data_IF_126225217387
#
_entry.id   IF_126225217387
#
_cell.length_a   1.000
_cell.length_b   1.000
_cell.length_c   1.000
_cell.angle_alpha   90.00
_cell.angle_beta   90.00
_cell.angle_gamma   90.00
#
_symmetry.space_group_name_H-M   'P 1'
#
loop_
_entity.id
_entity.type
_entity.pdbx_description
1 polymer ?
#
# COMPACT_ATOMS: atom_id res chain seq x y z
N UNK A 1 4.69 27.43 13.00
CA UNK A 1 3.35 27.37 11.88
C UNK A 1 2.39 26.24 12.40
N UNK A 2 0.97 26.49 12.82
CA UNK A 2 0.11 25.54 13.12
C UNK A 2 -0.32 24.22 12.34
N UNK A 3 -0.51 25.28 10.88
CA UNK A 3 -1.25 23.90 9.95
C UNK A 3 -0.30 23.96 8.78
N UNK A 4 0.08 22.90 8.12
CA UNK A 4 0.83 22.99 6.74
C UNK A 4 -0.17 21.75 6.28
N UNK A 5 -0.58 22.22 4.62
CA UNK A 5 -1.65 21.41 3.91
C UNK A 5 -0.39 21.11 2.54
N UNK A 6 0.45 22.05 2.67
CA UNK A 6 1.47 21.53 1.19
C UNK A 6 2.84 21.83 1.83
N UNK A 7 3.91 21.00 1.48
CA UNK A 7 5.46 21.56 1.52
C UNK A 7 5.73 21.87 0.18
N UNK A 8 5.71 23.09 0.22
CA UNK A 8 6.42 23.65 -0.54
C UNK A 8 7.52 24.49 -0.60
N UNK A 9 8.05 25.24 -1.84
CA UNK A 9 9.42 25.67 -1.71
C UNK A 9 9.81 26.81 -0.60
N UNK A 10 8.68 27.28 -0.11
CA UNK A 10 8.55 28.12 1.11
C UNK A 10 9.21 27.72 2.42
N UNK A 11 8.41 26.37 2.61
CA UNK A 11 8.50 25.52 3.60
C UNK A 11 9.86 25.26 4.00
N UNK A 12 10.56 24.74 2.65
CA UNK A 12 11.79 23.86 2.24
C UNK A 12 12.56 24.82 3.04
N UNK A 13 12.62 26.53 1.92
CA UNK A 13 13.63 27.45 2.92
C UNK A 13 13.98 27.67 4.28
N UNK A 14 12.45 27.70 4.49
CA UNK A 14 12.69 27.78 6.10
C UNK A 14 13.17 27.21 7.15
N UNK A 15 13.26 25.43 5.95
CA UNK A 15 13.94 24.42 6.66
C UNK A 15 15.26 24.86 7.02
N UNK A 16 15.71 24.72 6.42
CA UNK A 16 17.19 25.12 5.58
C UNK A 16 17.92 25.94 6.81
N UNK A 17 17.67 26.95 6.96
CA UNK A 17 18.13 27.84 8.10
C UNK A 17 17.72 27.41 9.46
N UNK A 18 17.67 26.53 9.59
CA UNK A 18 17.82 26.28 11.05
C UNK A 18 18.70 25.24 11.96
N UNK A 19 19.59 25.30 11.03
CA UNK A 19 20.69 24.11 11.46
C UNK A 19 21.44 25.23 12.20
N UNK A 20 21.70 24.45 13.51
CA UNK A 20 23.14 24.93 14.59
C UNK A 20 24.04 23.59 14.32
N UNK A 21 25.22 24.39 14.32
CA UNK A 21 26.52 23.49 13.97
C UNK A 21 25.87 21.74 14.86
N UNK A 22 25.46 21.64 16.30
CA UNK A 22 24.97 20.99 17.69
C UNK A 22 24.04 19.83 17.23
N UNK A 23 23.20 20.10 16.15
CA UNK A 23 21.68 19.52 15.82
C UNK A 23 22.35 18.03 14.93
N UNK A 24 21.96 16.75 15.10
CA UNK A 24 22.10 15.99 14.55
C UNK A 24 20.61 15.44 14.19
N UNK A 25 20.55 15.72 12.76
CA UNK A 25 19.13 15.68 11.80
C UNK A 25 18.21 16.72 12.10
N UNK A 26 18.71 17.98 11.64
CA UNK A 26 17.68 19.28 11.25
C UNK A 26 16.42 19.32 11.12
N UNK A 27 15.82 20.60 11.25
CA UNK A 27 14.43 20.75 10.84
C UNK A 27 14.24 20.33 9.14
N UNK A 28 15.50 20.52 8.39
CA UNK A 28 15.27 19.91 7.08
C UNK A 28 14.74 18.31 6.77
N UNK A 29 15.75 17.86 7.30
CA UNK A 29 15.33 15.94 7.62
C UNK A 29 13.86 15.83 7.91
N UNK A 30 13.37 16.70 9.22
CA UNK A 30 12.11 16.40 9.18
C UNK A 30 10.74 16.82 8.29
N UNK A 31 11.09 18.25 7.57
CA UNK A 31 10.25 18.40 6.75
C UNK A 31 10.23 17.36 5.34
N UNK A 32 11.50 16.66 5.35
CA UNK A 32 11.71 15.43 4.45
C UNK A 32 10.65 14.75 4.64
N UNK A 33 10.97 13.94 6.17
CA UNK A 33 10.49 12.97 6.60
C UNK A 33 8.61 13.03 6.50
N UNK A 34 8.15 14.51 6.43
CA UNK A 34 6.79 14.85 6.37
C UNK A 34 6.60 14.95 5.16
N UNK A 35 7.35 15.16 3.93
CA UNK A 35 6.93 14.66 2.84
C UNK A 35 6.37 13.51 2.43
N UNK A 36 7.77 12.32 2.80
CA UNK A 36 7.39 10.83 2.86
C UNK A 36 6.40 10.52 3.70
N UNK A 37 5.76 10.94 4.65
CA UNK A 37 4.53 10.43 5.67
C UNK A 37 3.41 11.16 4.60
N UNK A 38 3.62 12.37 4.11
CA UNK A 38 2.41 12.71 3.91
C UNK A 38 1.81 12.07 2.16
N UNK A 39 3.05 11.88 1.49
CA UNK A 39 2.93 11.42 0.11
C UNK A 39 2.13 9.88 0.41
N UNK A 40 2.69 9.16 1.49
CA UNK A 40 2.36 7.44 2.72
C UNK A 40 0.41 8.22 2.70
N UNK A 41 0.09 9.09 2.94
CA UNK A 41 -1.67 9.33 3.03
C UNK A 41 -1.69 9.06 5.13
N UNK A 42 -0.04 9.88 5.62
CA UNK A 42 -0.17 9.74 7.07
C UNK A 42 0.17 11.51 7.27
N UNK A 43 -0.97 11.99 8.18
CA UNK A 43 -0.28 13.37 8.54
C UNK A 43 0.85 13.09 9.52
N UNK A 44 1.25 14.49 9.83
CA UNK A 44 3.12 14.40 10.40
C UNK A 44 2.67 15.26 11.46
N UNK A 45 3.16 15.25 12.80
CA UNK A 45 3.09 16.51 13.54
C UNK A 45 4.47 16.56 14.49
N UNK A 46 4.77 17.85 14.18
CA UNK A 46 6.39 18.19 15.02
C UNK A 46 6.34 19.09 16.07
N UNK A 47 6.70 18.52 17.16
CA UNK A 47 6.62 19.12 18.82
C UNK A 47 7.96 18.79 19.79
N UNK A 48 8.26 19.82 20.28
CA UNK A 48 9.20 20.22 21.06
C UNK A 48 9.21 18.73 22.09
N UNK A 49 10.00 17.69 21.78
CA UNK A 49 9.77 16.77 22.97
C UNK A 49 10.36 16.98 24.22
N UNK A 50 11.22 17.78 24.67
CA UNK A 50 11.96 18.07 25.73
C UNK A 50 10.71 18.46 27.06
N UNK A 51 9.54 19.02 26.58
CA UNK A 51 8.30 19.29 27.15
C UNK A 51 8.10 18.04 27.96
N UNK A 52 7.68 18.35 29.16
CA UNK A 52 7.35 16.86 30.64
C UNK A 52 5.98 16.80 30.04
N UNK A 53 5.76 15.57 29.43
CA UNK A 53 4.37 14.75 28.81
C UNK A 53 4.38 15.40 27.80
N UNK A 54 5.19 15.29 26.28
CA UNK A 54 5.26 15.84 24.98
C UNK A 54 3.84 15.17 24.45
N UNK A 55 3.81 14.60 24.43
CA UNK A 55 2.10 13.75 23.85
C UNK A 55 1.09 14.59 24.45
N UNK A 56 0.73 14.34 25.87
CA UNK A 56 -0.45 14.87 26.34
C UNK A 56 -0.82 16.38 26.44
N UNK A 57 0.86 17.43 26.46
CA UNK A 57 0.56 18.72 25.99
C UNK A 57 0.04 18.93 24.74
N UNK A 58 0.70 18.05 23.58
CA UNK A 58 -0.18 18.24 22.20
C UNK A 58 -1.65 18.30 21.89
N UNK A 59 -2.09 17.49 22.64
CA UNK A 59 -3.68 17.54 23.02
C UNK A 59 -4.54 18.41 23.56
N UNK A 60 -3.56 19.05 24.67
CA UNK A 60 -3.91 20.05 25.36
C UNK A 60 -3.37 21.47 24.80
N UNK A 61 -3.81 21.91 23.22
CA UNK A 61 -3.04 23.16 22.72
C UNK A 61 -1.86 23.50 22.85
N UNK A 62 -0.95 22.12 23.22
CA UNK A 62 0.52 22.80 22.79
C UNK A 62 0.79 22.95 21.30
N UNK A 63 2.86 24.06 21.12
CA UNK A 63 2.77 24.05 20.09
C UNK A 63 3.37 23.19 19.25
N UNK A 64 2.90 22.79 18.17
CA UNK A 64 3.45 22.10 17.38
C UNK A 64 3.39 22.43 15.47
N UNK A 65 3.56 22.26 14.86
CA UNK A 65 3.53 21.91 13.77
C UNK A 65 2.64 20.96 13.06
N UNK A 66 1.50 21.01 12.29
CA UNK A 66 0.40 20.09 11.97
C UNK A 66 0.93 19.82 9.99
N UNK A 67 1.16 18.61 9.90
CA UNK A 67 1.44 18.18 8.41
C UNK A 67 0.11 17.54 8.03
N UNK A 68 -0.72 17.90 7.11
CA UNK A 68 -2.09 17.07 7.08
C UNK A 68 -1.99 16.58 5.06
N UNK A 69 -2.37 15.37 5.08
CA UNK A 69 -1.94 14.51 3.52
C UNK A 69 -3.45 15.02 3.17
N UNK A 70 -3.62 15.46 1.78
CA UNK A 70 -4.27 15.46 0.84
C UNK A 70 -5.08 14.15 0.30
N UNK A 71 -4.64 12.85 0.78
CA UNK A 71 -4.74 11.45 0.31
C UNK A 71 -4.93 10.86 1.92
N UNK A 72 -5.57 9.31 1.69
CA UNK A 72 -5.56 8.61 2.87
C UNK A 72 -4.41 7.66 2.72
N UNK A 73 -4.43 6.47 3.23
CA UNK A 73 -2.75 5.93 3.73
C UNK A 73 -3.86 4.56 2.10
N UNK A 74 -4.95 4.53 2.58
CA UNK A 74 -4.75 3.07 1.62
C UNK A 74 -5.27 3.88 0.06
N UNK A 75 -5.57 5.32 -0.12
CA UNK A 75 -5.77 5.84 -1.88
C UNK A 75 -4.17 5.46 -2.27
N UNK A 76 -3.32 6.02 -1.09
CA UNK A 76 -1.59 5.72 -1.53
C UNK A 76 -1.05 4.90 -1.86
N UNK A 77 -1.41 3.71 -1.09
CA UNK A 77 -0.78 2.51 -1.34
C UNK A 77 -1.82 1.99 -2.77
N UNK A 78 -2.40 2.15 -2.73
CA UNK A 78 -3.24 2.06 -4.34
C UNK A 78 -2.89 2.16 -5.36
N UNK A 79 -2.89 3.81 -4.89
CA UNK A 79 -1.47 4.50 -6.39
C UNK A 79 -0.29 3.81 -6.63
N UNK A 80 0.34 3.61 -5.41
CA UNK A 80 2.04 2.80 -5.80
C UNK A 80 1.50 1.21 -6.04
N UNK A 81 0.46 0.69 -5.93
CA UNK A 81 0.37 -0.65 -7.05
C UNK A 81 0.14 -0.50 -7.87
N UNK A 82 -1.08 0.56 -8.88
CA UNK A 82 -1.03 1.23 -9.89
C UNK A 82 0.04 1.56 -10.59
N UNK A 83 0.93 2.29 -9.96
CA UNK A 83 2.46 2.52 -10.92
C UNK A 83 3.47 1.58 -11.08
N UNK A 84 3.03 0.40 -10.44
CA UNK A 84 4.01 -0.38 -10.20
C UNK A 84 4.16 -1.25 -12.50
N UNK A 85 4.28 -0.40 -13.06
CA UNK A 85 4.49 -1.13 -14.35
C UNK A 85 5.55 -2.42 -14.61
N UNK A 86 5.46 -2.82 -13.88
CA UNK A 86 6.26 -4.14 -14.07
C UNK A 86 6.28 -5.44 -13.33
N UNK A 87 4.53 -6.02 -13.45
CA UNK A 87 3.75 -7.64 -12.42
C UNK A 87 5.28 -8.41 -13.44
N UNK A 88 5.53 -9.56 -12.50
CA UNK A 88 6.38 -10.42 -12.54
C UNK A 88 5.59 -11.73 -13.08
N UNK A 89 4.76 -11.65 -13.47
CA UNK A 89 3.47 -12.86 -13.41
C UNK A 89 2.14 -12.53 -13.49
N UNK A 90 1.33 -13.51 -14.01
CA UNK A 90 -0.13 -13.64 -14.29
C UNK A 90 -0.98 -14.40 -14.01
N UNK A 91 -2.34 -13.97 -13.30
CA UNK A 91 -3.11 -15.29 -12.95
C UNK A 91 -4.57 -15.03 -14.18
N UNK A 92 -5.11 -16.52 -14.42
CA UNK A 92 -5.87 -16.26 -14.78
C UNK A 92 -7.47 -16.80 -14.64
N UNK A 93 -8.67 -15.76 -14.32
CA UNK A 93 -9.79 -15.96 -13.23
C UNK A 93 -10.58 -16.84 -13.74
N UNK A 94 -11.58 -16.96 -13.59
CA UNK A 94 -13.14 -17.20 -14.07
C UNK A 94 -13.74 -16.57 -13.73
N UNK A 95 -15.27 -16.30 -14.45
CA UNK A 95 -16.24 -15.07 -14.66
C UNK A 95 -16.64 -14.78 -12.97
N UNK A 96 -17.11 -15.88 -12.50
CA UNK A 96 -17.20 -15.57 -10.44
C UNK A 96 -16.53 -14.92 -10.17
N UNK A 97 -15.06 -15.24 -10.33
CA UNK A 97 -14.06 -14.29 -9.58
C UNK A 97 -13.86 -13.01 -10.23
N UNK A 98 -13.65 -13.20 -11.34
CA UNK A 98 -13.90 -11.36 -12.08
C UNK A 98 -14.94 -10.44 -11.66
N UNK A 99 -16.27 -11.26 -11.68
CA UNK A 99 -17.56 -10.21 -10.76
C UNK A 99 -17.00 -9.79 -9.80
N UNK A 100 -16.69 -10.87 -8.64
CA UNK A 100 -15.92 -10.70 -7.07
C UNK A 100 -15.34 -9.88 -7.11
N UNK A 101 -14.04 -9.64 -7.57
CA UNK A 101 -12.92 -8.70 -7.85
C UNK A 101 -13.64 -7.20 -8.15
N UNK A 102 -14.34 -7.08 -9.10
CA UNK A 102 -14.77 -5.81 -9.69
C UNK A 102 -16.32 -5.74 -8.61
N UNK A 103 -16.44 -5.89 -7.81
CA UNK A 103 -17.07 -5.81 -6.46
C UNK A 103 -16.35 -5.29 -5.48
N UNK A 104 -15.06 -5.42 -4.93
CA UNK A 104 -14.35 -4.90 -4.39
C UNK A 104 -13.61 -6.47 -3.47
N UNK A 105 -14.13 -7.60 -3.64
CA UNK A 105 -13.91 -8.67 -3.42
C UNK A 105 -12.29 -8.99 -3.61
N UNK A 106 -11.87 -9.63 -2.45
CA UNK A 106 -10.58 -10.54 -2.54
C UNK A 106 -10.01 -11.78 -3.59
N UNK A 107 -9.04 -11.89 -4.13
CA UNK A 107 -8.75 -12.96 -4.90
C UNK A 107 -8.60 -14.35 -4.21
N UNK A 108 -9.75 -14.94 -3.95
CA UNK A 108 -9.58 -16.62 -3.56
C UNK A 108 -8.87 -17.77 -4.70
N UNK A 109 -8.17 -18.73 -4.17
CA UNK A 109 -7.79 -19.58 -4.80
C UNK A 109 -8.54 -20.22 -6.09
N UNK A 110 -10.17 -20.57 -5.49
CA UNK A 110 -11.16 -21.44 -5.53
C UNK A 110 -11.65 -20.59 -7.26
N UNK A 111 -11.11 -19.30 -7.52
CA UNK A 111 -11.97 -18.78 -8.89
C UNK A 111 -10.02 -18.25 -10.25
N UNK A 112 -9.35 -19.02 -9.74
CA UNK A 112 -7.99 -19.80 -10.19
C UNK A 112 -8.14 -20.57 -11.62
N UNK A 113 -8.13 -20.65 -12.29
CA UNK A 113 -8.13 -21.03 -13.80
C UNK A 113 -6.50 -21.38 -14.07
N UNK A 114 -5.87 -20.74 -13.89
CA UNK A 114 -3.87 -20.76 -14.67
C UNK A 114 -3.34 -19.38 -14.05
N UNK A 115 -2.24 -20.32 -13.72
CA UNK A 115 -0.91 -19.48 -12.88
C UNK A 115 0.42 -19.31 -13.89
N UNK A 116 0.87 -17.89 -14.41
CA UNK A 116 1.45 -17.82 -15.33
C UNK A 116 2.88 -17.21 -15.05
N UNK A 117 3.94 -17.28 -15.18
CA UNK A 117 5.20 -16.41 -14.83
C UNK A 117 5.62 -16.57 -13.32
N UNK A 118 6.79 -16.36 -13.09
CA UNK A 118 8.05 -17.13 -11.71
C UNK A 118 7.49 -15.59 -10.79
N UNK A 119 6.89 -15.92 -9.55
CA UNK A 119 7.08 -14.88 -8.64
C UNK A 119 6.99 -15.15 -7.20
N UNK A 120 7.51 -14.20 -6.36
CA UNK A 120 7.07 -14.41 -4.67
C UNK A 120 6.54 -13.74 -4.32
N UNK A 121 6.12 -14.70 -3.17
CA UNK A 121 5.08 -13.66 -1.83
C UNK A 121 5.54 -12.40 -2.28
N UNK A 122 4.59 -11.18 -1.96
CA UNK A 122 4.94 -9.62 -1.59
C UNK A 122 5.53 -8.97 -2.93
N UNK A 123 5.20 -10.07 -4.60
CA UNK A 123 5.58 -9.87 -6.49
C UNK A 123 3.96 -8.96 -6.17
N UNK A 124 4.44 -8.12 -7.66
CA UNK A 124 2.89 -7.71 -8.03
C UNK A 124 3.03 -8.60 -9.46
N UNK A 125 1.61 -9.04 -9.37
CA UNK A 125 1.53 -9.87 -10.35
C UNK A 125 -0.23 -9.15 -11.28
N UNK A 126 -0.75 -9.59 -12.32
CA UNK A 126 -1.80 -8.97 -13.26
C UNK A 126 -2.51 -10.30 -13.05
N UNK A 127 -4.06 -9.72 -12.78
CA UNK A 127 -4.99 -11.03 -12.87
C UNK A 127 -6.04 -10.96 -14.50
N UNK A 128 -6.01 -11.68 -14.79
CA UNK A 128 -6.73 -11.44 -16.32
C UNK A 128 -7.87 -11.93 -16.08
N UNK A 129 -8.88 -12.05 -17.44
CA UNK A 129 -10.34 -13.07 -17.38
C UNK A 129 -9.81 -13.85 -18.51
N UNK A 130 -10.31 -14.33 -18.51
CA UNK A 130 -10.98 -15.91 -19.97
C UNK A 130 -10.40 -15.16 -20.53
N UNK A 131 -10.98 -13.96 -21.51
CA UNK A 131 -10.02 -13.50 -22.69
C UNK A 131 -8.89 -12.64 -22.04
N UNK A 132 -8.08 -12.66 -21.43
CA UNK A 132 -6.57 -12.41 -21.12
C UNK A 132 -6.65 -10.58 -21.09
N UNK A 133 -7.62 -10.45 -20.38
CA UNK A 133 -8.10 -8.82 -20.35
C UNK A 133 -7.43 -8.70 -19.09
N UNK A 134 -6.64 -7.41 -18.65
CA UNK A 134 -6.90 -7.22 -17.10
C UNK A 134 -7.86 -6.75 -16.48
N UNK A 135 -7.69 -7.60 -15.67
CA UNK A 135 -9.10 -7.05 -14.39
C UNK A 135 -8.51 -6.92 -13.11
N UNK A 136 -7.07 -6.72 -12.76
CA UNK A 136 -6.48 -5.83 -11.77
C UNK A 136 -5.45 -5.67 -11.31
N UNK A 137 -4.36 -5.34 -10.95
CA UNK A 137 -2.68 -5.78 -10.37
C UNK A 137 -3.06 -5.64 -8.91
N UNK A 138 -2.46 -6.57 -8.27
CA UNK A 138 -2.19 -6.51 -7.27
C UNK A 138 -0.68 -7.59 -6.18
N UNK A 139 -0.94 -7.73 -5.09
CA UNK A 139 0.45 -8.57 -4.57
C UNK A 139 -0.11 -9.78 -4.35
N UNK A 140 0.92 -10.72 -4.68
CA UNK A 140 0.70 -12.47 -4.07
C UNK A 140 1.21 -12.23 -2.88
N UNK A 141 0.07 -13.34 -2.09
CA UNK A 141 0.45 -14.02 -0.70
C UNK A 141 1.10 -15.08 -1.00
N UNK A 142 1.05 -15.61 -1.96
CA UNK A 142 1.71 -16.99 -2.49
C UNK A 142 2.79 -16.83 -3.30
N UNK A 143 4.01 -17.93 -3.57
CA UNK A 143 5.12 -17.92 -4.31
C UNK A 143 4.32 -18.72 -5.53
N UNK A 144 4.55 -17.87 -6.78
CA UNK A 144 4.15 -18.80 -8.12
C UNK A 144 3.94 -20.21 -7.93
N UNK A 145 4.75 -21.52 -7.39
CA UNK A 145 4.60 -22.53 -7.50
C UNK A 145 3.35 -23.36 -6.48
N UNK A 146 3.19 -22.06 -5.25
CA UNK A 146 2.16 -22.63 -4.64
C UNK A 146 1.13 -22.34 -4.65
N UNK A 147 1.09 -21.31 -5.48
CA UNK A 147 -0.35 -20.85 -6.40
C UNK A 147 -0.70 -21.67 -7.15
N UNK A 148 -0.36 -21.85 -8.04
CA UNK A 148 -0.50 -23.34 -9.08
C UNK A 148 -0.94 -24.34 -8.45
N UNK A 149 -0.42 -24.94 -6.85
CA UNK A 149 -0.87 -26.41 -5.94
C UNK A 149 -2.50 -25.84 -5.69
N UNK A 150 -2.72 -24.47 -5.92
CA UNK A 150 -4.21 -24.23 -4.52
C UNK A 150 -4.70 -23.62 -5.70
N UNK A 151 -4.60 -23.45 -6.67
CA UNK A 151 -5.89 -23.08 -7.92
C UNK A 151 -6.97 -23.88 -8.04
N UNK A 152 -7.85 -23.27 -8.52
CA UNK A 152 -9.20 -23.99 -7.39
C UNK A 152 -10.08 -24.57 -6.70
N UNK A 153 -9.05 -24.66 -5.33
CA UNK A 153 -9.12 -25.29 -4.24
C UNK A 153 -9.74 -24.27 -3.13
N UNK A 154 -10.92 -24.95 -2.57
CA UNK A 154 -11.52 -23.71 -1.12
C UNK A 154 -10.49 -23.30 -0.27
N UNK A 155 -10.51 -22.03 0.32
CA UNK A 155 -9.25 -21.52 1.34
C UNK A 155 -8.96 -22.71 2.18
N UNK A 156 -9.96 -23.09 2.95
CA UNK A 156 -9.72 -24.43 3.74
C UNK A 156 -9.11 -25.55 3.60
N UNK A 157 -8.83 -25.49 2.29
CA UNK A 157 -7.76 -27.15 1.69
C UNK A 157 -6.51 -26.72 1.71
N UNK A 158 -6.35 -25.13 1.58
CA UNK A 158 -4.68 -24.15 1.00
C UNK A 158 -3.81 -25.68 2.15
N UNK A 159 -4.02 -25.63 3.70
CA UNK A 159 -3.20 -26.06 4.68
C UNK A 159 -3.05 -27.55 4.00
N UNK A 160 -3.67 -28.48 3.60
CA UNK A 160 -4.00 -29.91 3.08
C UNK A 160 -3.28 -29.95 1.90
N UNK A 161 -3.37 -29.05 0.95
CA UNK A 161 -2.20 -29.09 -0.50
C UNK A 161 -1.51 -28.79 -0.01
N UNK A 162 -0.62 -27.50 0.40
CA UNK A 162 0.70 -26.79 0.68
C UNK A 162 1.57 -27.83 1.63
N UNK A 163 0.73 -28.22 3.13
CA UNK A 163 1.46 -28.43 4.21
C UNK A 163 1.19 -27.76 5.07
N UNK A 164 0.63 -26.29 4.80
CA UNK A 164 0.50 -25.05 5.46
C UNK A 164 0.13 -23.94 5.14
N UNK A 165 -0.46 -23.12 6.33
CA UNK A 165 -1.43 -21.98 5.73
C UNK A 165 -0.85 -20.85 6.10
N UNK A 166 -0.98 -19.66 5.24
CA UNK A 166 -0.80 -18.38 5.64
C UNK A 166 -1.70 -17.28 5.42
N UNK A 167 -2.52 -17.45 3.91
CA UNK A 167 -3.68 -16.68 3.78
C UNK A 167 -5.16 -17.15 2.93
N UNK A 168 -6.13 -16.82 3.54
CA UNK A 168 -7.04 -17.94 2.99
C UNK A 168 -7.30 -17.13 1.36
N UNK A 169 -6.47 -15.89 1.32
CA UNK A 169 -6.46 -15.33 -0.46
C UNK A 169 -5.50 -14.72 -0.99
N UNK A 170 -5.06 -15.34 -2.60
CA UNK A 170 -4.09 -15.19 -3.26
C UNK A 170 -3.53 -13.71 -3.54
N UNK A 171 -5.09 -13.14 -3.38
CA UNK A 171 -4.58 -11.52 -3.21
C UNK A 171 -5.82 -11.04 -2.85
N UNK A 172 -5.12 -10.04 -1.63
CA UNK A 172 -5.99 -9.01 -0.60
C UNK A 172 -6.88 -8.15 -1.47
N UNK A 173 -8.14 -7.79 -1.03
CA UNK A 173 -8.49 -6.15 -2.02
C UNK A 173 -7.89 -5.34 -1.53
N UNK A 174 -7.42 -5.05 -0.47
CA UNK A 174 -6.51 -3.96 0.38
C UNK A 174 -4.90 -3.72 -0.53
N UNK A 175 -4.73 -5.00 -0.61
CA UNK A 175 -3.49 -5.24 -1.91
C UNK A 175 -3.44 -5.15 -3.26
N UNK A 176 -4.69 -5.11 -3.82
CA UNK A 176 -4.80 -4.89 -5.24
C UNK A 176 -5.25 -3.03 -5.53
N UNK A 177 -5.60 -3.30 -7.01
CA UNK A 177 -6.31 -1.92 -7.83
C UNK A 177 -7.09 -2.72 -8.84
N UNK A 178 -7.99 -2.53 -8.87
CA UNK A 178 -8.83 -3.42 -9.33
C UNK A 178 -8.97 -2.18 -11.33
N UNK A 179 -9.12 -2.80 -12.51
CA UNK A 179 -8.59 -1.73 -13.17
C UNK A 179 -10.76 -1.76 -13.47
N UNK A 180 -11.08 -0.87 -13.43
CA UNK A 180 -12.52 -0.10 -13.65
C UNK A 180 -12.79 0.34 -15.13
N UNK A 181 -13.14 -0.50 -16.04
CA UNK A 181 -13.72 -0.28 -17.49
C UNK A 181 -13.98 0.75 -17.76
N UNK A 182 -13.49 1.95 -17.52
CA UNK A 182 -13.66 3.25 -18.89
C UNK A 182 -12.35 3.70 -19.19
N UNK A 183 -11.91 3.40 -20.34
CA UNK A 183 -11.03 4.62 -21.04
C UNK A 183 -11.65 5.74 -21.04
#
# INVERSE_FOLDING_TARGET
IKKITNIDSKIEKISENTSSSNSVGGMETKVKAAKIALAAGCNMIITKGSTSNPIKKLFENGKASWFYSDTSPKTARKKWISSQIKAKGSIIVDDGAEIALRKGASLLPAGIIEVNGIFSKGDTIKVLNKKKNLVCIGFSSYPSKDAKKIAGFKSNEIKKVLGYHQKDVVIHRDDMVVKNGKY
#
